data_IF_767968808479
#
_entry.id   IF_767968808479
#
_cell.length_a   1.000
_cell.length_b   1.000
_cell.length_c   1.000
_cell.angle_alpha   90.00
_cell.angle_beta   90.00
_cell.angle_gamma   90.00
#
_symmetry.space_group_name_H-M   'P 1'
#
loop_
_entity.id
_entity.type
_entity.pdbx_description
1 polymer ?
#
# COMPACT_ATOMS: atom_id res chain seq x y z
N UNK A 1 2.87 5.87 -15.59
CA UNK A 1 2.68 5.28 -14.31
C UNK A 1 3.55 3.92 -13.29
N UNK A 2 4.49 3.12 -14.19
CA UNK A 2 5.36 2.04 -13.74
C UNK A 2 6.43 2.50 -13.88
N UNK A 3 6.50 4.26 -14.04
CA UNK A 3 8.58 4.68 -13.43
C UNK A 3 8.68 4.77 -11.92
N UNK A 4 7.32 4.39 -10.90
CA UNK A 4 7.67 5.06 -9.15
C UNK A 4 8.15 3.39 -9.35
N UNK A 5 7.31 2.51 -9.36
CA UNK A 5 7.67 0.96 -8.98
C UNK A 5 9.06 0.20 -9.72
N UNK A 6 9.81 1.06 -10.53
CA UNK A 6 11.24 0.88 -11.14
C UNK A 6 12.18 1.36 -10.44
N UNK A 7 11.74 2.54 -9.47
CA UNK A 7 12.91 3.42 -8.88
C UNK A 7 13.48 2.58 -7.25
N UNK A 8 14.23 2.32 -7.10
CA UNK A 8 14.85 1.77 -6.11
C UNK A 8 14.09 2.67 -4.69
N UNK A 9 13.83 1.55 -3.89
CA UNK A 9 12.64 2.09 -2.61
C UNK A 9 13.93 3.11 -2.40
N UNK A 10 14.96 2.63 -1.99
CA UNK A 10 16.03 3.96 -1.27
C UNK A 10 16.28 4.99 -1.88
N UNK A 11 16.15 5.35 -3.71
CA UNK A 11 16.44 6.58 -3.82
C UNK A 11 15.22 7.27 -4.05
N UNK A 12 14.16 6.39 -3.57
CA UNK A 12 12.66 7.23 -3.79
C UNK A 12 12.44 7.99 -2.11
N UNK A 13 12.98 7.24 -1.02
CA UNK A 13 13.11 7.22 0.04
C UNK A 13 14.06 9.06 0.52
N UNK A 14 15.49 8.76 -0.17
CA UNK A 14 16.26 9.64 0.25
C UNK A 14 15.84 11.02 -0.52
N UNK A 15 15.31 10.61 -1.62
CA UNK A 15 14.57 12.17 -2.49
C UNK A 15 13.86 12.52 -1.36
N UNK A 16 12.36 11.59 -0.70
CA UNK A 16 11.86 12.27 -0.44
C UNK A 16 12.36 13.23 1.37
N UNK A 17 13.48 12.34 1.35
CA UNK A 17 14.28 12.68 2.85
C UNK A 17 14.83 14.62 2.35
N UNK A 18 15.40 14.19 1.38
CA UNK A 18 15.98 15.79 0.99
C UNK A 18 15.03 16.78 0.46
N UNK A 19 13.42 16.02 -0.28
CA UNK A 19 12.90 17.19 -0.66
C UNK A 19 12.15 18.17 0.49
N UNK A 20 12.10 17.05 1.77
CA UNK A 20 11.77 17.61 3.14
C UNK A 20 12.34 18.40 3.50
N UNK A 21 13.16 18.17 3.52
CA UNK A 21 14.58 18.98 3.74
C UNK A 21 14.80 20.49 3.57
N UNK A 22 14.57 20.48 2.55
CA UNK A 22 14.65 21.81 1.04
C UNK A 22 13.35 22.56 1.99
N UNK A 23 12.48 22.02 1.77
CA UNK A 23 11.02 22.43 2.16
C UNK A 23 10.89 23.38 3.64
N UNK A 24 11.51 22.16 4.51
CA UNK A 24 11.69 22.22 6.11
C UNK A 24 12.62 23.47 6.19
N UNK A 25 13.73 24.05 5.67
CA UNK A 25 14.75 24.70 5.39
C UNK A 25 14.04 26.61 5.95
N UNK A 26 13.27 26.43 5.17
CA UNK A 26 12.06 27.60 5.21
C UNK A 26 11.61 27.55 6.76
N UNK A 27 10.91 27.05 6.93
CA UNK A 27 10.48 26.58 8.39
C UNK A 27 10.98 26.71 9.92
N UNK A 28 10.41 27.09 10.74
CA UNK A 28 10.95 26.75 12.26
C UNK A 28 11.27 25.88 12.41
N UNK A 29 12.64 26.44 13.59
CA UNK A 29 13.48 24.94 13.89
C UNK A 29 12.82 24.14 14.29
N UNK A 30 13.23 22.68 14.21
CA UNK A 30 12.55 21.41 14.43
C UNK A 30 10.75 21.37 13.64
N UNK A 31 10.53 21.42 12.35
CA UNK A 31 9.80 21.44 11.37
C UNK A 31 10.06 19.97 10.67
N UNK A 32 10.98 20.02 10.18
CA UNK A 32 11.99 18.66 9.80
C UNK A 32 11.39 17.40 10.61
N UNK A 33 11.98 17.77 12.03
CA UNK A 33 11.29 16.46 12.97
C UNK A 33 10.06 15.98 13.43
N UNK A 34 9.23 17.04 13.47
CA UNK A 34 7.59 16.74 13.47
C UNK A 34 7.22 16.43 12.06
N UNK A 35 7.94 16.61 10.63
CA UNK A 35 7.38 15.95 9.83
C UNK A 35 7.47 14.28 9.58
N UNK A 36 8.96 14.43 10.03
CA UNK A 36 9.34 13.20 9.80
C UNK A 36 9.26 12.25 10.77
N UNK A 37 8.49 12.72 12.32
CA UNK A 37 8.04 11.82 13.23
C UNK A 37 6.36 11.42 13.18
N UNK A 38 5.95 12.45 12.46
CA UNK A 38 4.47 12.23 12.48
C UNK A 38 4.27 10.98 11.27
N UNK A 39 5.06 10.54 10.65
CA UNK A 39 5.01 8.91 9.78
C UNK A 39 4.24 9.68 8.74
N UNK A 40 3.94 10.82 8.38
CA UNK A 40 3.41 11.13 6.66
C UNK A 40 4.74 11.11 5.54
N UNK A 41 5.49 11.14 6.32
CA UNK A 41 6.30 10.82 4.67
C UNK A 41 7.03 9.68 4.32
N UNK A 42 6.35 9.04 5.34
CA UNK A 42 6.44 7.51 5.25
C UNK A 42 5.58 7.11 4.35
N UNK A 43 4.04 7.31 4.74
CA UNK A 43 2.73 6.74 3.98
C UNK A 43 3.08 7.62 2.60
N UNK A 44 3.68 8.96 2.10
CA UNK A 44 3.99 9.33 0.95
C UNK A 44 4.98 8.44 0.35
N UNK A 45 5.77 7.84 0.84
CA UNK A 45 6.82 6.75 0.47
C UNK A 45 6.19 5.50 0.12
N UNK A 46 5.04 5.04 0.74
CA UNK A 46 4.52 3.80 0.49
C UNK A 46 3.36 4.28 -0.40
N UNK A 47 2.61 5.00 -0.50
CA UNK A 47 2.03 5.66 -1.47
C UNK A 47 2.71 5.77 -2.71
N UNK A 48 3.33 6.40 -2.85
CA UNK A 48 4.09 6.78 -4.18
C UNK A 48 4.48 5.27 -4.70
N UNK A 49 4.92 4.66 -3.93
CA UNK A 49 6.14 3.66 -4.43
C UNK A 49 4.87 2.59 -4.91
N UNK A 50 3.59 2.06 -4.52
CA UNK A 50 2.94 0.62 -4.31
C UNK A 50 1.71 1.48 -5.20
N UNK A 51 1.54 2.65 -5.42
CA UNK A 51 -0.12 3.06 -6.52
C UNK A 51 -0.21 2.43 -7.58
N UNK A 52 0.57 2.26 -8.27
CA UNK A 52 1.23 1.55 -9.61
C UNK A 52 0.78 0.16 -9.20
N UNK A 53 0.92 -0.98 -8.13
CA UNK A 53 0.71 -2.28 -7.92
C UNK A 53 -0.83 -2.43 -7.40
N UNK A 54 -1.28 -0.96 -6.35
CA UNK A 54 -3.08 -1.29 -6.33
C UNK A 54 -3.88 -0.66 -7.25
N UNK A 55 -3.29 0.02 -7.78
CA UNK A 55 -3.68 0.79 -9.24
C UNK A 55 -4.51 -0.15 -10.23
N UNK A 56 -3.38 -1.24 -10.55
CA UNK A 56 -4.06 -2.36 -11.77
C UNK A 56 -5.29 -2.98 -11.41
N UNK A 57 -5.19 -3.84 -10.23
CA UNK A 57 -6.33 -4.50 -9.82
C UNK A 57 -7.82 -3.38 -9.61
N UNK A 58 -7.59 -2.50 -9.42
CA UNK A 58 -8.61 -1.36 -8.80
C UNK A 58 -9.17 -0.87 -11.17
N UNK A 59 -8.83 -0.83 -11.45
CA UNK A 59 -8.35 -0.50 -13.12
C UNK A 59 -9.34 -1.31 -13.42
N UNK A 60 -8.92 -2.85 -13.55
CA UNK A 60 -10.07 -3.94 -14.25
C UNK A 60 -10.84 -4.14 -13.56
N UNK A 61 -11.06 -4.10 -12.02
CA UNK A 61 -12.36 -3.78 -11.31
C UNK A 61 -13.54 -2.89 -11.83
N UNK A 62 -13.01 -1.85 -12.14
CA UNK A 62 -14.06 -0.42 -12.50
C UNK A 62 -14.00 -0.83 -14.15
N UNK A 63 -12.96 -1.85 -14.58
CA UNK A 63 -13.44 -1.78 -16.45
C UNK A 63 -14.53 -2.96 -16.25
N UNK A 64 -14.68 -3.90 -15.35
CA UNK A 64 -15.70 -5.06 -15.14
C UNK A 64 -17.23 -4.72 -15.04
N UNK A 65 -17.59 -3.36 -14.70
CA UNK A 65 -18.63 -2.68 -14.77
C UNK A 65 -19.57 -2.42 -15.62
N UNK A 66 -20.47 -3.37 -16.26
CA UNK A 66 -21.26 -3.50 -17.36
C UNK A 66 -21.94 -2.17 -17.26
N UNK A 67 -21.55 -1.08 -18.23
CA UNK A 67 -22.50 -0.04 -18.72
C UNK A 67 -23.99 -0.27 -18.80
N UNK A 68 -24.19 -1.17 -19.76
CA UNK A 68 -25.77 -1.54 -19.95
C UNK A 68 -26.44 -2.53 -18.53
N UNK A 69 -25.71 -2.91 -16.97
CA UNK A 69 -26.83 -2.85 -16.02
C UNK A 69 -27.16 -1.41 -15.25
N UNK A 70 -25.94 -0.50 -15.70
CA UNK A 70 -25.78 0.81 -15.31
C UNK A 70 -27.07 1.76 -15.92
N UNK A 71 -27.17 1.40 -17.18
CA UNK A 71 -27.92 2.08 -18.37
C UNK A 71 -29.30 1.58 -18.09
N UNK A 72 -29.46 -0.09 -17.65
CA UNK A 72 -30.69 -0.57 -17.23
C UNK A 72 -31.75 -0.29 -15.80
N UNK A 73 -30.53 -0.02 -15.18
CA UNK A 73 -30.86 0.50 -13.33
C UNK A 73 -31.83 2.17 -13.56
N UNK A 74 -31.22 3.09 -14.76
CA UNK A 74 -31.27 4.10 -14.88
C UNK A 74 -32.71 4.42 -15.86
N UNK A 75 -33.24 3.56 -16.79
CA UNK A 75 -34.21 3.11 -17.32
C UNK A 75 -35.23 3.05 -16.50
N UNK A 76 -35.37 2.16 -15.40
CA UNK A 76 -36.22 1.48 -14.40
C UNK A 76 -35.96 2.65 -12.97
N UNK A 77 -35.42 3.73 -13.37
CA UNK A 77 -36.09 5.17 -12.30
C UNK A 77 -34.82 5.42 -11.01
N UNK A 78 -34.10 4.35 -11.05
CA UNK A 78 -33.13 4.26 -10.13
C UNK A 78 -32.41 6.02 -9.70
N UNK A 79 -31.83 6.73 -9.08
CA UNK A 79 -31.03 7.31 -8.93
C UNK A 79 -29.66 7.07 -9.18
N UNK A 80 -29.21 8.53 -9.24
CA UNK A 80 -27.49 8.05 -9.44
C UNK A 80 -26.80 7.42 -8.14
N UNK A 81 -26.75 8.05 -6.84
CA UNK A 81 -26.96 7.22 -5.59
C UNK A 81 -27.21 5.98 -6.04
N UNK A 82 -28.48 5.39 -5.92
CA UNK A 82 -28.57 4.22 -6.03
C UNK A 82 -28.05 3.10 -6.96
N UNK A 83 -27.68 3.69 -8.30
CA UNK A 83 -26.83 3.06 -9.06
C UNK A 83 -25.51 2.60 -8.54
N UNK A 84 -24.92 3.49 -7.86
CA UNK A 84 -23.73 3.59 -7.40
C UNK A 84 -23.31 2.77 -6.48
N UNK A 85 -24.45 2.43 -5.33
CA UNK A 85 -24.30 1.36 -4.49
C UNK A 85 -25.11 0.10 -4.97
N UNK A 86 -25.92 -0.20 -5.90
CA UNK A 86 -26.72 -1.55 -6.46
C UNK A 86 -25.86 -1.67 -7.58
N UNK A 87 -25.25 -1.15 -8.14
CA UNK A 87 -24.63 -1.82 -9.55
C UNK A 87 -23.04 -1.75 -9.18
N UNK A 88 -22.39 -0.65 -9.36
CA UNK A 88 -20.99 0.10 -9.48
C UNK A 88 -20.25 -0.47 -8.49
N UNK A 89 -20.62 -0.22 -7.25
CA UNK A 89 -19.87 -0.89 -5.98
C UNK A 89 -19.78 -2.45 -5.88
N UNK A 90 -20.81 -3.46 -6.25
CA UNK A 90 -20.39 -4.49 -6.42
C UNK A 90 -19.91 -5.04 -7.06
N UNK A 91 -19.58 -4.68 -8.34
CA UNK A 91 -18.73 -4.60 -9.52
C UNK A 91 -17.51 -4.30 -9.17
N UNK A 92 -16.81 -3.31 -8.49
CA UNK A 92 -15.72 -2.96 -7.80
C UNK A 92 -15.30 -3.61 -6.57
N UNK A 93 -15.95 -3.95 -5.79
CA UNK A 93 -15.48 -4.84 -4.67
C UNK A 93 -14.60 -5.57 -4.53
N UNK A 94 -14.35 -6.73 -5.95
CA UNK A 94 -13.80 -7.64 -5.74
C UNK A 94 -12.49 -6.71 -6.25
N UNK A 95 -12.27 -6.19 -7.36
CA UNK A 95 -10.93 -5.15 -7.84
C UNK A 95 -10.75 -4.74 -6.34
N UNK A 96 -11.17 -3.77 -5.41
CA UNK A 96 -10.57 -3.34 -4.14
C UNK A 96 -10.46 -4.38 -3.65
N UNK A 97 -10.69 -5.73 -3.36
CA UNK A 97 -10.49 -6.43 -2.06
C UNK A 97 -8.81 -7.06 -2.59
N UNK A 98 -8.99 -7.20 -3.97
CA UNK A 98 -7.68 -7.61 -4.33
C UNK A 98 -6.95 -6.66 -4.38
N UNK A 99 -6.80 -5.55 -4.87
CA UNK A 99 -5.79 -4.27 -4.25
C UNK A 99 -5.40 -3.93 -2.97
N UNK A 100 -6.21 -4.18 -2.37
CA UNK A 100 -5.69 -4.05 -0.41
C UNK A 100 -5.22 -5.20 -0.46
N UNK A 101 -5.13 -6.17 -0.27
CA UNK A 101 -4.10 -7.56 -0.54
C UNK A 101 -2.94 -7.37 -1.05
N UNK A 102 -3.14 -7.08 -2.13
CA UNK A 102 -1.79 -6.81 -2.68
C UNK A 102 -0.76 -5.81 -2.33
N UNK A 103 -1.45 -4.46 -1.86
CA UNK A 103 -0.75 -3.30 -1.24
C UNK A 103 -0.48 -3.98 0.32
N UNK A 104 -1.86 -4.31 0.98
CA UNK A 104 -1.09 -5.25 2.04
C UNK A 104 0.03 -6.07 2.37
N UNK A 105 0.51 -6.84 1.35
CA UNK A 105 1.26 -7.74 0.99
C UNK A 105 2.86 -6.93 0.75
N UNK A 106 2.62 -5.67 -0.36
CA UNK A 106 3.63 -4.58 -0.71
C UNK A 106 4.29 -3.87 0.51
N UNK A 107 3.23 -3.32 1.39
CA UNK A 107 3.88 -2.77 2.04
C UNK A 107 4.54 -3.27 3.64
N UNK A 108 3.97 -4.91 3.74
CA UNK A 108 4.53 -5.65 5.12
C UNK A 108 6.04 -5.96 4.51
N UNK A 109 6.49 -6.05 3.56
CA UNK A 109 7.41 -6.71 2.85
C UNK A 109 8.42 -5.39 2.54
N UNK A 110 8.17 -4.46 2.61
CA UNK A 110 9.12 -3.22 2.23
C UNK A 110 10.30 -2.72 2.94
N UNK A 111 11.15 -2.97 3.38
CA UNK A 111 12.49 -2.59 4.16
C UNK A 111 12.97 -1.28 3.85
N UNK A 112 13.34 -0.86 2.68
CA UNK A 112 14.14 0.42 2.67
C UNK A 112 13.71 1.90 2.87
N UNK A 113 12.13 1.62 2.19
CA UNK A 113 11.44 3.14 2.62
C UNK A 113 11.48 3.10 4.50
N UNK A 114 10.88 2.19 4.62
CA UNK A 114 10.26 1.68 6.24
C UNK A 114 11.82 2.25 6.95
N UNK A 115 13.03 1.65 6.57
CA UNK A 115 14.28 1.84 7.45
C UNK A 115 14.87 3.05 7.49
N UNK A 116 14.79 4.13 6.19
CA UNK A 116 14.70 5.54 6.01
C UNK A 116 13.61 6.24 6.57
N UNK A 117 12.25 6.01 5.95
CA UNK A 117 11.59 7.26 6.92
C UNK A 117 10.76 6.43 8.10
N UNK A 118 10.72 5.37 8.55
CA UNK A 118 10.17 5.11 9.87
C UNK A 118 11.08 5.20 10.71
N UNK A 119 12.30 5.02 10.88
CA UNK A 119 12.60 5.19 12.24
C UNK A 119 12.69 5.99 13.23
N UNK A 120 12.28 7.52 12.47
CA UNK A 120 11.72 8.26 13.43
C UNK A 120 10.42 8.40 13.81
N UNK A 121 9.96 7.88 13.24
CA UNK A 121 8.27 7.57 13.83
C UNK A 121 7.61 6.12 14.58
N UNK A 122 9.18 5.78 14.91
CA UNK A 122 8.89 4.47 16.16
C UNK A 122 8.17 3.20 15.61
N UNK A 123 7.67 3.98 14.03
CA UNK A 123 6.42 2.38 13.28
C UNK A 123 7.86 1.44 12.81
N UNK A 124 7.07 0.08 13.34
CA UNK A 124 8.63 -1.29 13.11
C UNK A 124 7.50 -1.73 12.48
N UNK A 125 7.95 -2.19 10.88
CA UNK A 125 7.04 -2.88 10.20
C UNK A 125 7.62 -4.76 10.42
N UNK A 126 7.16 -5.54 10.02
CA UNK A 126 7.54 -7.14 10.07
C UNK A 126 9.02 -6.80 9.58
N UNK A 127 9.21 -6.68 8.43
CA UNK A 127 9.89 -6.35 7.92
C UNK A 127 11.37 -5.67 8.44
N UNK A 128 10.84 -4.81 8.97
CA UNK A 128 12.00 -3.73 9.88
C UNK A 128 12.72 -4.73 10.54
N UNK A 129 11.63 -5.10 11.35
CA UNK A 129 11.86 -6.62 12.70
C UNK A 129 13.22 -7.96 12.67
N UNK A 130 12.32 -8.05 11.27
CA UNK A 130 13.54 -9.51 10.79
C UNK A 130 14.90 -8.71 10.69
N UNK A 131 15.04 -7.52 10.29
CA UNK A 131 16.27 -6.56 9.62
C UNK A 131 16.78 -6.23 11.34
N UNK A 132 16.07 -5.83 12.15
CA UNK A 132 16.65 -5.47 13.04
C UNK A 132 17.37 -6.11 14.19
N UNK A 133 16.77 -7.44 14.32
CA UNK A 133 16.42 -8.99 15.19
C UNK A 133 18.31 -9.33 14.52
N UNK A 134 17.84 -9.70 12.97
CA UNK A 134 19.28 -10.06 12.16
C UNK A 134 20.74 -9.20 12.19
N UNK A 135 20.59 -7.93 12.31
CA UNK A 135 21.63 -7.07 12.71
C UNK A 135 22.00 -7.17 14.31
N UNK A 136 20.90 -7.18 14.95
CA UNK A 136 21.77 -7.69 16.44
C UNK A 136 22.13 -9.18 16.61
N UNK A 137 22.27 -9.94 15.95
CA UNK A 137 22.34 -11.38 15.93
C UNK A 137 21.88 -12.18 16.85
N UNK A 138 20.63 -11.65 16.86
CA UNK A 138 19.00 -12.58 17.19
C UNK A 138 18.12 -13.45 16.34
N UNK A 139 19.12 -14.46 16.16
CA UNK A 139 18.84 -15.19 14.69
C UNK A 139 17.39 -15.69 15.24
N UNK A 140 17.23 -16.46 16.27
CA UNK A 140 15.70 -16.70 16.66
C UNK A 140 14.62 -16.08 16.45
N UNK A 141 15.18 -14.49 16.68
CA UNK A 141 13.79 -13.89 17.25
C UNK A 141 13.90 -13.44 16.14
N UNK A 142 14.27 -13.13 14.51
CA UNK A 142 14.64 -12.95 13.51
C UNK A 142 13.78 -13.79 12.69
N UNK A 143 14.34 -15.34 13.03
CA UNK A 143 13.52 -16.78 12.46
C UNK A 143 11.78 -16.40 12.70
N UNK A 144 11.52 -16.26 13.71
CA UNK A 144 10.22 -16.13 14.04
C UNK A 144 9.65 -14.91 13.02
N UNK A 145 9.87 -13.91 13.67
CA UNK A 145 9.32 -12.40 12.62
C UNK A 145 9.29 -13.10 11.19
N UNK A 146 10.19 -13.58 10.52
CA UNK A 146 10.58 -14.25 9.09
C UNK A 146 9.77 -15.09 8.72
N UNK A 147 8.98 -16.51 9.78
CA UNK A 147 8.08 -16.88 9.61
C UNK A 147 6.65 -16.08 9.43
N UNK A 148 6.45 -15.52 10.07
CA UNK A 148 5.46 -14.49 10.48
C UNK A 148 4.66 -13.89 8.69
N UNK A 149 5.84 -13.28 8.37
CA UNK A 149 5.97 -12.55 7.08
C UNK A 149 5.53 -13.49 6.41
N UNK A 150 6.13 -14.58 5.87
CA UNK A 150 6.01 -15.58 5.12
C UNK A 150 4.52 -15.89 5.09
N UNK A 151 4.11 -16.15 6.65
CA UNK A 151 2.75 -16.79 7.04
C UNK A 151 1.78 -16.32 6.11
N UNK A 152 1.48 -14.63 6.59
CA UNK A 152 0.82 -14.00 6.13
C UNK A 152 1.12 -13.41 4.47
N UNK A 153 1.71 -13.46 4.04
CA UNK A 153 2.30 -13.54 2.61
C UNK A 153 1.37 -14.66 1.72
N UNK A 154 1.99 -16.19 2.62
CA UNK A 154 1.04 -17.16 1.93
C UNK A 154 -0.27 -17.05 2.37
N UNK A 155 -0.66 -16.25 3.61
CA UNK A 155 -2.04 -16.63 3.75
C UNK A 155 -2.96 -15.44 2.56
N UNK A 156 -2.44 -14.53 2.46
CA UNK A 156 -2.68 -13.30 1.25
C UNK A 156 -3.12 -13.87 0.11
N UNK A 157 -1.94 -14.74 -0.78
CA UNK A 157 -2.01 -14.94 -1.92
C UNK A 157 -2.72 -16.46 -1.91
N UNK A 158 -3.44 -17.10 -0.81
CA UNK A 158 -3.88 -18.00 -1.56
C UNK A 158 -5.56 -17.60 -0.94
N UNK A 159 -5.48 -16.27 0.04
CA UNK A 159 -7.45 -15.51 -0.39
C UNK A 159 -7.42 -15.35 -1.75
N UNK A 160 -6.21 -14.74 -2.18
CA UNK A 160 -6.30 -14.01 -3.73
C UNK A 160 -6.63 -15.37 -4.36
N UNK A 161 -6.36 -16.20 -4.32
CA UNK A 161 -6.50 -17.34 -5.34
C UNK A 161 -8.00 -18.06 -5.30
N UNK A 162 -8.40 -17.91 -3.71
CA UNK A 162 -9.78 -18.44 -3.71
C UNK A 162 -10.87 -17.54 -4.55
N UNK A 163 -10.11 -16.28 -3.64
CA UNK A 163 -11.60 -15.40 -4.60
C UNK A 163 -11.80 -15.56 -6.10
N UNK A 164 -10.55 -15.97 -7.07
CA UNK A 164 -10.29 -16.09 -8.17
C UNK A 164 -11.16 -17.00 -8.91
N UNK A 165 -11.38 -17.99 -8.21
CA UNK A 165 -11.87 -19.29 -8.39
C UNK A 165 -13.88 -19.23 -8.39
N UNK A 166 -13.97 -18.09 -7.53
CA UNK A 166 -15.56 -17.97 -7.54
C UNK A 166 -16.02 -16.85 -8.27
N UNK A 167 -15.14 -16.28 -9.21
CA UNK A 167 -15.66 -15.54 -10.27
C UNK A 167 -15.89 -16.40 -11.96
#
# INVERSE_FOLDING_TARGET
MYLTSALPGVLLALGLMLATLRVTAALPQGAYGVILGSGLLLMLGYSTRFLAEVYAPLKDGLAAVDQRQVDSARVLGATALRRLKTVVVPSVTPGIAVALVIGFNAIVKELPVTLLLGGATGLKTLSFRVWDRYAESLWHDAGLSGLLLVGLAAISAWATHQWRRHE
#
